data_IF_257065107968
#
_entry.id   IF_257065107968
#
_cell.length_a   1.000
_cell.length_b   1.000
_cell.length_c   1.000
_cell.angle_alpha   90.00
_cell.angle_beta   90.00
_cell.angle_gamma   90.00
#
_symmetry.space_group_name_H-M   'P 1'
#
loop_
_entity.id
_entity.type
_entity.pdbx_description
1 polymer ?
#
# COMPACT_ATOMS: atom_id res chain seq x y z
N UNK A 1 7.64 -60.01 -7.85
CA UNK A 1 7.72 -59.48 -6.99
C UNK A 1 9.12 -59.40 -5.66
N UNK A 2 9.29 -57.74 -6.22
CA UNK A 2 10.22 -57.52 -5.59
C UNK A 2 10.02 -56.51 -4.37
N UNK A 3 10.59 -56.27 -3.22
CA UNK A 3 10.37 -56.22 -1.59
C UNK A 3 10.62 -55.07 -1.48
N UNK A 4 9.90 -54.02 -1.33
CA UNK A 4 9.67 -53.11 -0.77
C UNK A 4 10.01 -52.53 0.65
N UNK A 5 11.53 -51.61 0.48
CA UNK A 5 11.53 -51.86 1.78
C UNK A 5 11.73 -50.37 2.82
N UNK A 6 10.61 -50.31 3.47
CA UNK A 6 10.66 -48.96 4.58
C UNK A 6 11.54 -48.46 5.11
N UNK A 7 11.61 -47.27 4.51
CA UNK A 7 12.91 -46.23 4.94
C UNK A 7 11.59 -45.43 6.29
N UNK A 8 12.34 -46.75 7.34
CA UNK A 8 11.80 -45.27 9.13
C UNK A 8 12.59 -43.96 8.69
N UNK A 9 11.91 -42.96 8.82
CA UNK A 9 12.62 -41.64 8.88
C UNK A 9 11.82 -41.39 10.18
N UNK A 10 13.21 -41.47 11.36
CA UNK A 10 13.08 -41.11 12.47
C UNK A 10 12.62 -40.09 12.45
N UNK A 11 11.40 -39.63 13.46
CA UNK A 11 11.00 -38.10 13.47
C UNK A 11 11.56 -37.47 15.08
N UNK A 12 12.72 -36.52 15.10
CA UNK A 12 12.71 -36.20 16.39
C UNK A 12 12.03 -35.01 16.84
N UNK A 13 11.71 -35.32 17.73
CA UNK A 13 10.34 -34.04 18.29
C UNK A 13 11.49 -33.12 19.10
N UNK A 14 11.73 -32.21 17.97
CA UNK A 14 12.30 -31.11 18.47
C UNK A 14 11.32 -29.90 18.89
N UNK A 15 11.46 -29.92 20.36
CA UNK A 15 10.20 -29.11 21.42
C UNK A 15 10.67 -27.85 21.31
N UNK A 16 10.32 -27.14 20.06
CA UNK A 16 9.90 -25.88 19.90
C UNK A 16 9.22 -24.90 20.73
N UNK A 17 9.62 -24.61 22.09
CA UNK A 17 8.71 -23.85 22.94
C UNK A 17 8.63 -22.17 21.84
N UNK A 18 7.19 -22.13 21.88
CA UNK A 18 6.43 -20.77 21.08
C UNK A 18 7.36 -19.61 21.37
N UNK A 19 7.69 -18.46 20.98
CA UNK A 19 8.25 -17.12 21.56
C UNK A 19 6.51 -16.58 21.40
N UNK A 20 6.86 -15.84 22.82
CA UNK A 20 5.13 -15.39 23.69
C UNK A 20 4.79 -14.30 21.95
N UNK A 21 3.63 -14.57 22.43
CA UNK A 21 2.43 -13.93 21.25
C UNK A 21 2.98 -11.78 22.06
N UNK A 22 2.65 -11.26 20.85
CA UNK A 22 3.34 -9.56 20.59
C UNK A 22 1.96 -9.14 21.14
N UNK A 23 0.77 -10.04 21.58
CA UNK A 23 -0.81 -9.40 22.22
C UNK A 23 -0.34 -9.27 23.57
N UNK A 24 0.49 -9.88 24.56
CA UNK A 24 0.25 -9.53 25.60
C UNK A 24 1.19 -8.05 26.27
N UNK A 25 2.26 -7.42 25.10
CA UNK A 25 2.86 -6.95 25.37
C UNK A 25 2.75 -5.28 25.44
N UNK A 26 1.24 -5.15 24.77
CA UNK A 26 0.61 -3.90 24.90
C UNK A 26 -0.42 -3.60 25.70
N UNK A 27 -0.21 -3.94 27.05
CA UNK A 27 -1.37 -3.91 28.05
C UNK A 27 -0.41 -2.79 28.93
N UNK A 28 1.03 -2.59 29.08
CA UNK A 28 1.60 -2.39 30.24
C UNK A 28 2.82 -1.07 29.53
N UNK A 29 2.49 -0.96 28.21
CA UNK A 29 3.63 -0.04 27.93
C UNK A 29 2.97 1.58 28.39
N UNK A 30 4.32 2.17 28.74
CA UNK A 30 3.93 3.26 29.72
C UNK A 30 4.07 4.35 28.28
N UNK A 31 2.58 5.25 28.12
CA UNK A 31 2.59 6.79 27.67
C UNK A 31 3.32 7.55 27.68
N UNK A 32 4.07 7.59 27.03
CA UNK A 32 5.07 7.88 26.57
C UNK A 32 5.56 8.05 24.90
N UNK A 33 4.36 8.53 23.98
CA UNK A 33 4.66 8.51 22.89
C UNK A 33 4.99 10.32 22.82
N UNK A 34 6.14 10.52 23.72
CA UNK A 34 6.62 11.59 23.92
C UNK A 34 6.80 12.88 22.43
N UNK A 35 6.13 13.32 22.30
CA UNK A 35 5.72 14.83 22.26
C UNK A 35 6.85 15.76 21.25
N UNK A 36 6.62 14.87 19.70
CA UNK A 36 6.68 15.50 18.45
C UNK A 36 5.40 15.96 17.70
N UNK A 37 4.45 15.76 18.14
CA UNK A 37 3.04 16.34 17.57
C UNK A 37 3.67 17.74 17.64
N UNK A 38 3.65 18.63 16.72
CA UNK A 38 3.36 19.93 16.54
C UNK A 38 1.90 19.57 16.81
N UNK A 39 0.85 20.75 17.20
CA UNK A 39 -0.22 20.59 17.08
C UNK A 39 -0.73 21.09 16.01
N UNK A 40 -1.08 20.03 15.30
CA UNK A 40 -1.85 20.49 13.73
C UNK A 40 -3.46 19.68 14.16
N UNK A 41 -3.97 20.41 15.30
CA UNK A 41 -5.32 20.13 15.39
C UNK A 41 -6.08 20.69 14.51
N UNK A 42 -5.72 21.84 13.60
CA UNK A 42 -6.40 22.18 12.22
C UNK A 42 -5.36 22.19 11.15
N UNK A 43 -6.18 21.73 10.24
CA UNK A 43 -5.43 22.26 8.73
C UNK A 43 -5.43 23.49 8.41
N UNK A 44 -4.81 23.88 8.23
CA UNK A 44 -4.26 25.19 7.38
C UNK A 44 -5.61 25.76 6.79
N UNK A 45 -6.28 26.89 7.35
CA UNK A 45 -7.41 26.86 6.46
C UNK A 45 -7.63 27.47 5.26
N UNK A 46 -6.62 27.23 4.19
CA UNK A 46 -6.63 27.37 2.68
C UNK A 46 -6.81 25.72 1.82
N UNK A 47 -6.27 24.75 3.14
CA UNK A 47 -7.03 23.61 2.62
C UNK A 47 -8.45 22.62 3.14
N UNK A 48 -9.10 23.75 3.79
CA UNK A 48 -10.17 23.60 4.35
C UNK A 48 -11.47 23.23 3.12
N UNK A 49 -11.36 21.99 3.43
CA UNK A 49 -12.37 21.53 1.90
C UNK A 49 -13.99 21.98 2.87
N UNK A 50 -15.04 22.16 1.93
CA UNK A 50 -16.49 22.79 2.92
C UNK A 50 -17.41 21.79 3.60
N UNK A 51 -16.56 20.94 4.06
CA UNK A 51 -17.48 19.81 4.18
C UNK A 51 -17.24 19.59 5.74
N UNK A 52 -18.49 19.09 6.48
CA UNK A 52 -18.41 18.52 8.17
C UNK A 52 -17.93 17.71 8.63
N UNK A 53 -17.46 17.89 9.62
CA UNK A 53 -16.28 17.16 10.02
C UNK A 53 -16.97 15.45 10.27
N UNK A 54 -18.20 15.21 10.19
CA UNK A 54 -18.52 13.67 10.04
C UNK A 54 -17.85 13.10 8.77
N UNK A 55 -18.42 13.88 7.83
CA UNK A 55 -17.97 13.77 6.49
C UNK A 55 -16.74 13.14 6.52
N UNK A 56 -15.72 14.16 7.04
CA UNK A 56 -14.24 13.93 6.96
C UNK A 56 -13.93 12.47 7.74
N UNK A 57 -14.35 12.75 9.09
CA UNK A 57 -14.24 11.31 9.44
C UNK A 57 -14.43 9.97 8.94
N UNK A 58 -15.49 9.82 7.77
CA UNK A 58 -15.95 8.73 7.41
C UNK A 58 -15.05 8.11 5.89
N UNK A 59 -14.80 7.03 6.51
CA UNK A 59 -13.66 6.39 5.52
C UNK A 59 -14.59 6.08 4.18
N UNK A 60 -15.90 5.74 4.05
CA UNK A 60 -16.65 5.09 2.77
C UNK A 60 -16.55 6.65 2.18
N UNK A 61 -16.40 8.17 2.81
CA UNK A 61 -16.81 9.21 1.96
C UNK A 61 -15.00 9.47 1.88
N UNK A 62 -13.84 9.33 2.40
CA UNK A 62 -12.65 9.28 1.70
C UNK A 62 -12.28 8.29 0.56
N UNK A 63 -13.19 6.81 0.43
CA UNK A 63 -13.06 6.33 -0.69
C UNK A 63 -13.64 6.75 -1.94
N UNK A 64 -14.61 7.18 -1.32
CA UNK A 64 -15.49 7.62 -2.55
C UNK A 64 -14.98 9.09 -3.26
N UNK A 65 -14.53 9.69 -2.37
CA UNK A 65 -13.67 10.73 -3.21
C UNK A 65 -12.09 10.96 -3.44
N UNK A 66 -11.98 9.63 -3.54
CA UNK A 66 -10.36 9.62 -4.46
C UNK A 66 -9.98 9.91 -5.07
N UNK A 67 -9.22 11.12 -5.42
CA UNK A 67 -8.39 12.08 -6.01
C UNK A 67 -7.96 10.81 -7.50
N UNK A 68 -8.78 11.28 -8.61
CA UNK A 68 -8.34 10.29 -9.38
C UNK A 68 -7.38 10.49 -10.74
N UNK A 69 -7.35 12.14 -10.98
CA UNK A 69 -7.36 12.80 -11.94
C UNK A 69 -6.20 13.66 -11.83
N UNK A 70 -5.25 14.28 -12.69
CA UNK A 70 -4.75 15.77 -12.86
C UNK A 70 -5.41 16.38 -11.90
N UNK A 71 -6.36 17.01 -12.82
CA UNK A 71 -7.21 17.85 -11.95
C UNK A 71 -7.56 17.60 -10.84
N UNK A 72 -8.11 17.00 -10.23
CA UNK A 72 -8.34 16.24 -8.73
C UNK A 72 -7.57 16.79 -7.89
N UNK A 73 -5.78 16.38 -8.27
CA UNK A 73 -5.03 16.45 -7.92
C UNK A 73 -4.08 18.12 -8.11
N UNK A 74 -4.46 18.90 -8.30
CA UNK A 74 -4.25 20.32 -8.78
C UNK A 74 -4.49 21.08 -7.26
N UNK A 75 -5.79 21.20 -6.95
CA UNK A 75 -5.83 21.74 -5.94
C UNK A 75 -5.21 21.97 -4.31
N UNK A 76 -4.09 20.53 -4.21
CA UNK A 76 -3.60 20.10 -3.08
C UNK A 76 -2.31 20.46 -3.29
N UNK A 77 -2.07 20.64 -4.80
CA UNK A 77 -0.41 20.40 -5.47
C UNK A 77 -0.69 21.54 -6.78
N UNK A 78 -0.57 22.72 -6.79
CA UNK A 78 -1.02 23.84 -7.72
C UNK A 78 0.84 23.64 -8.30
N UNK A 79 1.90 23.73 -7.85
CA UNK A 79 2.96 24.03 -8.45
C UNK A 79 3.14 22.15 -9.56
N UNK A 80 2.52 21.79 -9.32
CA UNK A 80 2.71 20.55 -10.38
C UNK A 80 2.03 20.89 -11.79
N UNK A 81 1.56 21.71 -12.16
CA UNK A 81 0.93 22.84 -12.87
C UNK A 81 1.35 22.08 -14.25
N UNK A 82 0.12 21.40 -15.20
CA UNK A 82 0.04 21.25 -16.53
C UNK A 82 1.41 20.72 -16.66
N UNK A 83 1.89 19.43 -16.18
CA UNK A 83 2.90 18.49 -16.71
C UNK A 83 1.89 17.73 -17.71
N UNK A 84 1.80 17.48 -18.70
CA UNK A 84 1.52 16.76 -19.63
C UNK A 84 1.56 15.13 -19.69
N UNK A 85 2.48 14.74 -19.16
CA UNK A 85 2.93 13.48 -19.06
C UNK A 85 2.09 12.80 -17.70
N UNK A 86 1.74 13.27 -16.83
CA UNK A 86 0.84 12.98 -15.72
C UNK A 86 -0.26 11.91 -15.99
N UNK A 87 -1.07 11.98 -17.33
CA UNK A 87 -2.08 11.59 -17.48
C UNK A 87 -1.61 10.36 -18.09
N UNK A 88 -0.29 10.50 -18.54
CA UNK A 88 0.11 8.79 -19.58
C UNK A 88 0.41 7.80 -18.49
N UNK A 89 1.31 8.47 -17.14
CA UNK A 89 1.41 7.43 -16.00
C UNK A 89 0.16 7.42 -15.79
N UNK A 90 -0.83 7.72 -15.03
CA UNK A 90 -1.94 7.66 -14.71
C UNK A 90 -2.41 6.16 -15.73
N UNK A 91 -2.49 6.30 -17.20
CA UNK A 91 -3.38 5.74 -17.84
C UNK A 91 -2.42 4.14 -17.71
N UNK A 92 -1.43 4.03 -17.76
CA UNK A 92 -0.51 2.68 -17.43
C UNK A 92 -0.95 2.45 -15.97
N UNK A 93 -0.72 3.52 -14.94
CA UNK A 93 -0.79 2.64 -13.34
C UNK A 93 -1.72 4.02 -13.02
N UNK A 94 -3.42 3.27 -12.56
CA UNK A 94 -3.75 3.77 -11.60
C UNK A 94 -3.69 4.75 -10.34
N UNK A 95 -3.96 5.89 -10.40
CA UNK A 95 -3.86 6.52 -9.40
C UNK A 95 -5.07 7.17 -8.57
N UNK A 96 -4.83 6.55 -7.26
CA UNK A 96 -5.95 6.76 -5.95
C UNK A 96 -5.24 7.19 -5.11
N UNK A 97 -5.90 8.63 -4.37
CA UNK A 97 -5.32 9.55 -3.04
C UNK A 97 -6.75 9.85 -2.67
N UNK A 98 -6.64 9.47 -1.14
CA UNK A 98 -7.98 9.79 -0.27
C UNK A 98 -7.58 11.91 -0.04
N UNK A 99 -8.87 12.59 0.56
CA UNK A 99 -8.51 13.62 0.33
C UNK A 99 -7.03 14.05 1.51
N UNK A 100 -7.75 13.18 2.90
CA UNK A 100 -7.39 12.93 3.84
C UNK A 100 -5.60 12.85 3.48
N UNK A 101 -4.95 11.70 2.77
CA UNK A 101 -3.68 11.37 2.51
C UNK A 101 -3.37 12.76 1.65
N UNK A 102 -3.66 13.52 1.06
CA UNK A 102 -3.19 14.41 0.06
C UNK A 102 -3.24 15.52 1.10
N UNK A 103 -3.76 15.56 1.70
CA UNK A 103 -3.50 16.47 3.16
C UNK A 103 -2.25 16.91 3.84
N UNK A 104 -1.81 15.82 3.68
CA UNK A 104 -0.79 15.35 4.29
C UNK A 104 0.44 15.95 3.51
N UNK A 105 0.57 16.04 2.23
CA UNK A 105 1.62 16.72 1.09
C UNK A 105 1.73 18.22 1.46
N UNK A 106 2.92 18.59 2.42
CA UNK A 106 3.84 19.59 2.39
C UNK A 106 4.48 20.11 1.49
N UNK A 107 5.29 19.46 0.81
CA UNK A 107 5.61 20.44 -0.50
C UNK A 107 5.32 19.63 -2.00
N UNK A 108 5.19 20.20 -2.73
CA UNK A 108 4.56 19.32 -4.01
C UNK A 108 6.25 18.83 -5.01
N UNK A 109 6.91 18.75 -4.82
CA UNK A 109 8.16 17.96 -5.08
C UNK A 109 8.52 16.68 -4.61
N UNK A 110 9.96 15.85 -5.32
CA UNK A 110 10.40 14.41 -4.63
C UNK A 110 11.44 14.98 -3.30
N UNK A 111 11.20 15.27 -2.86
CA UNK A 111 12.00 16.01 -1.39
C UNK A 111 10.71 15.26 -0.33
N UNK A 112 9.25 16.05 -0.34
CA UNK A 112 8.43 14.89 0.51
C UNK A 112 7.92 13.68 -0.11
N UNK A 113 8.19 12.75 1.39
CA UNK A 113 7.70 11.51 1.24
C UNK A 113 6.76 10.98 1.08
N UNK A 114 5.83 11.76 1.25
CA UNK A 114 3.65 11.72 1.14
C UNK A 114 4.18 11.96 -0.46
N UNK A 115 4.57 13.37 -1.06
CA UNK A 115 4.48 13.18 -2.30
C UNK A 115 5.09 11.79 -2.74
N UNK A 116 6.35 11.80 -2.68
CA UNK A 116 6.79 10.62 -3.75
C UNK A 116 6.32 9.42 -3.52
N UNK A 117 5.37 9.12 -2.35
CA UNK A 117 4.71 7.88 -2.39
C UNK A 117 3.38 7.70 -3.19
N UNK A 118 2.80 8.84 -3.17
CA UNK A 118 1.37 8.76 -3.54
C UNK A 118 1.42 9.59 -4.95
N UNK A 119 1.70 10.55 -5.30
CA UNK A 119 1.93 11.29 -6.43
C UNK A 119 2.66 10.39 -7.61
N UNK A 120 2.17 10.43 -9.01
CA UNK A 120 2.80 9.52 -10.10
C UNK A 120 3.77 10.11 -10.38
N UNK A 121 4.91 9.59 -10.86
CA UNK A 121 6.09 10.41 -11.74
C UNK A 121 6.66 9.71 -13.08
N UNK A 122 7.22 10.25 -14.02
CA UNK A 122 6.92 10.30 -14.76
C UNK A 122 8.28 8.93 -15.40
N UNK A 123 8.70 8.87 -14.18
CA UNK A 123 9.84 8.18 -14.66
C UNK A 123 9.50 6.51 -14.29
N UNK A 124 8.27 6.63 -13.80
CA UNK A 124 7.70 4.79 -13.47
C UNK A 124 7.29 4.33 -15.03
N UNK A 125 7.10 5.31 -15.91
CA UNK A 125 7.09 4.85 -17.38
C UNK A 125 8.23 3.95 -17.98
N UNK A 126 9.63 4.29 -17.13
CA UNK A 126 10.44 3.26 -17.42
C UNK A 126 11.02 1.93 -17.42
N UNK A 127 11.12 1.63 -18.34
CA UNK A 127 11.15 -0.39 -18.04
C UNK A 127 12.34 -1.09 -18.43
N UNK A 128 13.03 -0.81 -16.80
CA UNK A 128 14.85 -1.18 -17.47
C UNK A 128 14.66 -2.75 -17.14
N UNK A 129 15.56 -3.14 -17.80
CA UNK A 129 15.54 -4.87 -18.69
C UNK A 129 16.23 -6.01 -17.13
N UNK A 130 15.91 -5.34 -16.16
CA UNK A 130 15.32 -5.86 -14.65
C UNK A 130 14.39 -6.11 -14.22
N UNK A 131 13.44 -5.12 -14.85
CA UNK A 131 11.77 -4.97 -14.36
C UNK A 131 11.32 -6.46 -14.13
N UNK A 132 10.68 -6.83 -13.81
CA UNK A 132 9.62 -8.13 -14.20
C UNK A 132 8.05 -7.17 -13.45
N UNK A 133 7.20 -8.11 -14.33
CA UNK A 133 5.74 -7.60 -13.86
C UNK A 133 5.82 -8.12 -12.46
N UNK A 134 5.23 -9.39 -12.12
CA UNK A 134 5.76 -10.58 -11.11
C UNK A 134 7.21 -10.75 -10.53
N UNK A 135 7.73 -9.99 -9.59
CA UNK A 135 9.56 -10.48 -9.19
C UNK A 135 9.37 -11.00 -7.91
N UNK A 136 7.88 -11.89 -7.65
CA UNK A 136 7.72 -12.45 -6.39
C UNK A 136 7.15 -13.42 -6.66
N UNK A 137 7.01 -13.64 -8.28
CA UNK A 137 6.50 -15.10 -8.69
C UNK A 137 5.35 -15.77 -8.27
N UNK A 138 4.46 -14.73 -7.52
CA UNK A 138 3.37 -14.87 -7.10
C UNK A 138 1.94 -15.81 -8.07
N UNK A 139 2.41 -15.78 -9.33
CA UNK A 139 1.50 -16.39 -10.43
C UNK A 139 1.81 -17.87 -10.33
N UNK A 140 3.27 -18.21 -10.59
CA UNK A 140 3.72 -19.72 -10.49
C UNK A 140 3.35 -20.23 -9.21
N UNK A 141 3.33 -19.23 -7.66
CA UNK A 141 3.04 -20.34 -6.45
C UNK A 141 1.46 -20.24 -6.43
N UNK A 142 0.75 -20.03 -7.39
CA UNK A 142 -0.99 -19.56 -6.71
C UNK A 142 -1.83 -21.07 -7.43
N UNK A 143 -2.19 -22.25 -6.95
CA UNK A 143 -2.34 -23.31 -7.02
C UNK A 143 -3.93 -22.96 -7.61
N UNK A 144 -4.26 -21.61 -7.11
CA UNK A 144 -5.83 -21.29 -7.48
C UNK A 144 -5.87 -19.75 -7.39
N UNK A 145 -6.76 -19.55 -8.72
CA UNK A 145 -6.63 -17.73 -8.71
C UNK A 145 -6.86 -17.10 -7.25
N UNK A 146 -6.05 -16.48 -6.94
CA UNK A 146 -6.05 -15.25 -5.44
C UNK A 146 -5.37 -15.87 -4.42
N UNK A 147 -5.36 -16.97 -4.34
CA UNK A 147 -4.63 -18.20 -3.37
C UNK A 147 -2.90 -18.05 -3.54
N UNK A 148 -2.02 -17.58 -3.13
CA UNK A 148 -1.08 -17.92 -3.18
C UNK A 148 -0.30 -18.59 -2.36
N UNK A 149 0.48 -19.55 -2.34
CA UNK A 149 1.06 -20.89 -1.73
C UNK A 149 2.76 -21.17 -1.72
N UNK A 150 3.17 -20.34 -1.23
CA UNK A 150 4.75 -20.47 -1.94
C UNK A 150 5.20 -21.21 -0.87
N UNK A 151 4.82 -21.46 0.49
CA UNK A 151 5.44 -21.68 1.76
C UNK A 151 4.86 -23.06 2.43
N UNK A 152 5.60 -23.72 2.68
CA UNK A 152 4.49 -24.91 3.37
C UNK A 152 3.50 -25.04 4.04
N UNK A 153 3.62 -23.91 4.78
CA UNK A 153 2.58 -23.86 6.32
C UNK A 153 1.81 -22.97 6.63
N UNK A 154 2.05 -22.00 4.96
CA UNK A 154 0.94 -20.63 5.06
C UNK A 154 0.91 -20.10 3.90
N UNK A 155 -0.33 -19.79 3.64
CA UNK A 155 -0.50 -19.01 2.35
C UNK A 155 -1.35 -17.69 2.43
N UNK A 156 -1.09 -17.03 1.46
CA UNK A 156 -1.91 -15.48 0.89
C UNK A 156 -2.86 -15.44 0.44
N UNK A 157 -4.01 -14.80 0.91
CA UNK A 157 -5.05 -14.77 -0.15
C UNK A 157 -5.55 -13.82 -0.11
N UNK A 158 -5.89 -13.31 -1.56
CA UNK A 158 -5.94 -12.16 -2.66
C UNK A 158 -7.44 -12.31 -2.62
N UNK A 159 -8.10 -11.17 -1.43
CA UNK A 159 -9.81 -10.85 -1.06
C UNK A 159 -9.93 -9.27 -2.19
N UNK A 160 -9.20 -8.89 -2.11
CA UNK A 160 -9.25 -7.42 -3.03
C UNK A 160 -8.00 -6.57 -3.36
N UNK A 161 -8.16 -6.15 -4.83
CA UNK A 161 -7.38 -5.77 -5.43
C UNK A 161 -7.40 -3.96 -5.35
N UNK A 162 -8.34 -3.51 -4.60
CA UNK A 162 -8.30 -2.12 -4.22
C UNK A 162 -7.92 -1.94 -3.27
N UNK A 163 -6.96 -0.65 -3.11
CA UNK A 163 -6.83 -0.07 -1.91
C UNK A 163 -7.57 1.73 -1.61
N UNK A 164 -7.11 1.50 -0.49
CA UNK A 164 -7.47 3.43 -0.37
C UNK A 164 -6.95 4.24 -0.63
N UNK A 165 -5.64 3.71 -1.22
CA UNK A 165 -4.14 4.83 -1.94
C UNK A 165 -3.53 3.97 -2.61
N UNK A 166 -2.90 3.99 -4.00
CA UNK A 166 -2.09 3.19 -4.95
C UNK A 166 -0.72 3.97 -4.87
N UNK A 167 0.08 3.17 -3.84
CA UNK A 167 1.42 3.34 -3.59
C UNK A 167 1.99 3.48 -4.72
N UNK A 168 2.83 4.22 -5.12
CA UNK A 168 3.92 4.45 -6.11
C UNK A 168 4.98 3.64 -6.56
N UNK A 169 4.99 3.17 -5.01
CA UNK A 169 6.22 1.54 -4.97
C UNK A 169 5.17 0.16 -4.68
N UNK A 170 4.31 0.21 -4.94
CA UNK A 170 3.60 -1.33 -4.87
C UNK A 170 4.25 -2.85 -5.12
N UNK A 171 4.51 -3.33 -4.61
CA UNK A 171 5.18 -4.36 -5.38
C UNK A 171 3.53 -4.99 -6.12
N UNK A 172 2.72 -5.21 -6.02
CA UNK A 172 1.66 -5.28 -6.91
C UNK A 172 0.95 -4.46 -7.63
N UNK A 173 1.90 -3.57 -8.01
CA UNK A 173 1.22 -2.37 -9.08
C UNK A 173 0.54 -2.89 -10.58
N UNK A 174 0.89 -4.58 -10.64
CA UNK A 174 0.27 -5.18 -12.10
C UNK A 174 -1.17 -5.46 -11.94
N UNK A 175 -1.51 -5.77 -10.65
CA UNK A 175 -3.01 -6.09 -10.18
C UNK A 175 -3.66 -4.65 -9.47
N UNK A 176 -2.90 -4.41 -8.98
CA UNK A 176 -3.67 -2.64 -7.89
C UNK A 176 -4.43 -2.29 -8.39
N UNK A 177 -6.05 -2.56 -8.45
CA UNK A 177 -7.08 -1.20 -8.83
C UNK A 177 -7.87 -1.96 -9.98
N UNK A 178 -6.96 -2.95 -10.66
CA UNK A 178 -7.98 -3.96 -11.89
C UNK A 178 -9.20 -4.64 -10.69
N UNK A 179 -10.13 -4.20 -11.24
CA UNK A 179 -11.54 -4.68 -11.14
C UNK A 179 -12.40 -4.97 -12.18
#
# INVERSE_FOLDING_TARGET
>A
MQHCERVEIGVAEEQASEPPSPLRAAEDAPSALSTRRGDKTALPEEKQHPLNAAQWSDWRWQIRNRIRTLEQLLPYVPSLGASSELPKVIARYPMAITPYYATLIERADMSDPVFRMSVPNVQELYDPPSLSDDPLEEHEDMPVPGLVHRYRDRALLIVTTMCSMYCRHCTRKRIAGTR
#
